data_IF_448020749946
#
_entry.id   IF_448020749946
#
_cell.length_a   1.000
_cell.length_b   1.000
_cell.length_c   1.000
_cell.angle_alpha   90.00
_cell.angle_beta   90.00
_cell.angle_gamma   90.00
#
_symmetry.space_group_name_H-M   'P 1'
#
loop_
_entity.id
_entity.type
_entity.pdbx_description
1 polymer ?
#
# COMPACT_ATOMS: atom_id res chain seq x y z
N UNK A 1 8.58 17.34 17.18
CA UNK A 1 8.90 16.81 16.54
C UNK A 1 9.58 17.48 15.19
N UNK A 2 10.66 17.40 14.67
CA UNK A 2 11.21 18.27 13.74
C UNK A 2 10.80 17.52 12.54
N UNK A 3 10.53 18.06 11.39
CA UNK A 3 10.27 18.25 10.32
C UNK A 3 11.30 18.77 9.69
N UNK A 4 11.54 17.99 7.99
CA UNK A 4 12.75 18.43 7.20
C UNK A 4 11.86 18.92 5.78
N UNK A 5 11.95 19.76 4.95
CA UNK A 5 11.40 19.04 3.35
C UNK A 5 12.73 18.22 2.20
N UNK A 6 12.85 17.16 2.38
CA UNK A 6 13.33 16.92 1.28
C UNK A 6 13.57 17.18 0.08
N UNK A 7 12.71 17.47 -0.64
CA UNK A 7 11.92 17.38 -1.91
C UNK A 7 11.28 18.53 -2.14
N UNK A 8 10.72 19.72 -2.57
CA UNK A 8 9.65 20.64 -2.91
C UNK A 8 9.45 20.75 -4.29
N UNK A 9 8.92 20.21 -5.06
CA UNK A 9 8.28 20.36 -6.17
C UNK A 9 6.89 20.73 -6.41
N UNK A 10 6.45 21.14 -7.53
CA UNK A 10 5.03 21.70 -8.02
C UNK A 10 4.10 20.69 -7.96
N UNK A 11 4.52 19.19 -8.15
CA UNK A 11 3.64 17.99 -8.43
C UNK A 11 4.04 16.78 -7.22
N UNK A 12 5.45 16.97 -6.98
CA UNK A 12 5.85 16.05 -5.82
C UNK A 12 6.74 16.65 -4.84
N UNK A 13 6.46 16.08 -3.41
CA UNK A 13 6.72 16.52 -2.15
C UNK A 13 7.34 15.39 -1.32
N UNK A 14 8.34 15.54 -0.36
CA UNK A 14 8.84 14.41 0.18
C UNK A 14 9.15 15.30 1.40
N UNK A 15 8.73 15.20 2.40
CA UNK A 15 9.14 15.41 3.79
C UNK A 15 9.41 14.12 4.99
N UNK A 16 10.76 14.85 5.73
CA UNK A 16 11.21 13.87 6.37
C UNK A 16 10.72 14.48 7.97
N UNK A 17 10.92 12.89 9.18
CA UNK A 17 10.12 13.42 9.96
C UNK A 17 11.28 12.44 10.84
N UNK A 18 11.75 13.27 11.92
CA UNK A 18 12.44 12.17 13.26
C UNK A 18 14.17 12.01 12.45
N UNK A 19 14.53 13.34 11.77
CA UNK A 19 16.12 12.71 11.16
C UNK A 19 17.47 12.60 11.86
N UNK A 20 18.08 11.96 11.37
CA UNK A 20 19.24 11.42 11.86
C UNK A 20 19.50 10.32 12.54
N UNK A 21 18.29 9.29 12.44
CA UNK A 21 18.06 7.98 12.41
C UNK A 21 18.68 6.73 11.73
N UNK A 22 19.41 5.64 12.13
CA UNK A 22 19.92 5.00 11.13
C UNK A 22 18.84 3.86 10.24
N UNK A 23 17.63 4.15 11.24
CA UNK A 23 16.46 3.34 10.02
C UNK A 23 15.69 4.12 9.34
N UNK A 24 15.35 3.67 8.54
CA UNK A 24 14.21 4.48 7.60
C UNK A 24 12.95 4.09 7.56
N UNK A 25 12.13 4.18 7.14
CA UNK A 25 10.55 4.33 7.62
C UNK A 25 9.97 5.02 6.17
N UNK A 26 9.94 4.51 4.78
CA UNK A 26 8.59 5.32 4.41
C UNK A 26 7.43 4.72 4.31
N UNK A 27 6.79 6.28 3.84
CA UNK A 27 5.42 5.98 3.02
C UNK A 27 4.59 6.71 2.51
N UNK A 28 3.08 6.19 1.18
CA UNK A 28 3.61 6.93 0.44
C UNK A 28 1.80 7.95 0.18
N UNK A 29 1.61 9.16 -0.18
CA UNK A 29 0.24 9.09 -0.14
C UNK A 29 -0.66 8.09 -1.51
N UNK A 30 -1.66 7.69 -0.86
CA UNK A 30 -2.80 7.21 -1.67
C UNK A 30 -3.23 7.77 -2.73
N UNK A 31 -4.42 7.26 -3.74
CA UNK A 31 -5.58 7.90 -4.96
C UNK A 31 -6.05 8.68 -4.05
N UNK A 32 -6.45 10.11 -3.80
CA UNK A 32 -7.07 10.98 -3.27
C UNK A 32 -8.68 11.17 -4.33
N UNK A 33 -9.81 11.63 -3.61
CA UNK A 33 -10.90 11.80 -4.03
C UNK A 33 -11.07 12.97 -5.02
N UNK A 34 -10.28 14.24 -4.53
CA UNK A 34 -9.50 15.45 -4.93
C UNK A 34 -8.52 15.57 -4.93
N UNK A 35 -7.33 15.20 -5.61
CA UNK A 35 -6.24 15.42 -5.87
C UNK A 35 -6.01 17.13 -6.31
N UNK A 36 -4.61 17.88 -6.28
CA UNK A 36 -4.29 18.90 -6.87
C UNK A 36 -4.21 19.82 -5.89
N UNK A 37 -3.55 19.32 -4.87
CA UNK A 37 -2.54 20.31 -3.48
C UNK A 37 -2.01 18.91 -2.41
N UNK A 38 -0.98 19.99 -2.22
CA UNK A 38 -0.64 19.01 -0.76
C UNK A 38 -1.46 19.20 0.39
N UNK A 39 -1.77 18.10 1.51
CA UNK A 39 -2.12 17.91 2.38
C UNK A 39 -0.68 17.87 3.31
N UNK A 40 -0.96 18.75 4.98
CA UNK A 40 -0.47 18.48 5.97
C UNK A 40 0.69 17.26 6.42
N UNK A 41 1.53 16.95 5.72
CA UNK A 41 2.19 15.54 6.14
C UNK A 41 2.49 14.94 7.66
N UNK A 42 1.78 13.94 8.22
CA UNK A 42 2.52 13.59 9.36
C UNK A 42 3.07 12.65 9.68
N UNK A 43 4.05 12.50 11.06
CA UNK A 43 4.38 10.91 10.85
C UNK A 43 3.92 9.91 11.06
N UNK A 44 4.33 9.08 10.99
CA UNK A 44 3.54 7.48 11.65
C UNK A 44 4.29 7.15 12.96
N UNK A 45 3.59 8.12 13.78
CA UNK A 45 4.46 7.43 15.52
C UNK A 45 4.67 6.32 15.89
N UNK A 46 3.97 5.21 15.13
CA UNK A 46 4.59 4.09 15.39
C UNK A 46 6.11 3.27 14.91
N UNK A 47 6.42 4.01 13.96
CA UNK A 47 8.03 4.00 13.67
C UNK A 47 9.12 5.23 14.54
N UNK A 48 8.54 6.31 14.02
CA UNK A 48 9.01 7.66 15.01
C UNK A 48 9.57 7.04 16.42
N UNK A 49 8.76 6.44 17.20
CA UNK A 49 8.79 6.56 18.59
C UNK A 49 9.61 5.19 18.45
N UNK A 50 10.01 4.41 17.53
CA UNK A 50 10.65 3.52 17.73
C UNK A 50 12.12 3.98 16.95
N UNK A 51 12.31 4.85 17.18
CA UNK A 51 13.90 5.53 16.68
C UNK A 51 14.26 5.16 14.91
N UNK A 52 12.97 5.56 14.36
CA UNK A 52 13.52 5.61 13.35
C UNK A 52 12.93 6.96 12.47
N UNK A 53 13.95 7.20 11.45
CA UNK A 53 12.95 8.70 10.23
C UNK A 53 12.25 7.88 10.00
N UNK A 54 11.19 8.58 9.36
CA UNK A 54 10.05 8.62 8.73
C UNK A 54 9.86 9.94 8.00
N UNK A 55 10.19 9.26 6.01
CA UNK A 55 10.08 10.09 4.82
C UNK A 55 8.69 9.56 4.59
N UNK A 56 7.66 10.81 4.00
CA UNK A 56 6.38 10.82 3.40
C UNK A 56 6.64 11.35 2.06
N UNK A 57 6.09 10.99 1.15
CA UNK A 57 6.22 11.20 -0.39
C UNK A 57 5.05 11.15 -0.52
N UNK A 58 4.66 12.34 -1.05
CA UNK A 58 3.23 13.36 -1.89
C UNK A 58 3.32 12.82 -3.50
N UNK A 59 2.12 13.02 -4.04
CA UNK A 59 2.07 13.25 -5.45
C UNK A 59 0.90 14.11 -5.21
N UNK A 60 1.05 15.45 -5.96
CA UNK A 60 0.16 16.46 -5.76
C UNK A 60 -1.24 15.82 -6.86
N UNK A 61 -1.11 14.96 -7.71
CA UNK A 61 -2.31 14.68 -8.59
C UNK A 61 -2.38 13.16 -8.62
N UNK A 62 -3.31 12.20 -8.73
CA UNK A 62 -3.28 10.78 -8.91
C UNK A 62 -2.51 10.51 -10.64
N UNK A 63 -1.33 10.55 -10.57
CA UNK A 63 -0.48 10.38 -11.51
C UNK A 63 0.70 9.00 -11.47
N UNK A 64 0.25 8.29 -10.38
CA UNK A 64 1.38 6.98 -10.20
C UNK A 64 2.71 7.53 -10.01
N UNK A 65 2.50 8.78 -9.52
CA UNK A 65 4.02 9.77 -9.12
C UNK A 65 4.97 9.66 -10.20
N UNK A 66 4.17 9.67 -11.81
CA UNK A 66 4.94 9.49 -12.81
C UNK A 66 4.37 10.87 -13.58
N UNK A 67 5.34 11.94 -14.15
CA UNK A 67 5.08 13.06 -13.98
C UNK A 67 6.85 13.77 -14.22
N UNK A 68 6.59 15.16 -14.88
CA UNK A 68 8.19 15.54 -15.28
C UNK A 68 8.95 15.45 -14.21
N UNK A 69 8.58 15.88 -12.56
CA UNK A 69 9.51 15.63 -11.26
C UNK A 69 9.99 14.39 -10.54
N UNK A 70 9.31 13.24 -11.44
CA UNK A 70 9.78 11.88 -11.14
C UNK A 70 10.94 11.33 -10.97
N UNK A 71 11.85 11.86 -11.85
CA UNK A 71 13.55 11.60 -12.10
C UNK A 71 14.57 12.65 -11.17
N UNK A 72 13.79 13.79 -11.21
CA UNK A 72 14.01 14.88 -10.00
C UNK A 72 14.20 14.30 -8.30
N UNK A 73 12.88 13.46 -8.52
CA UNK A 73 12.78 12.91 -6.92
C UNK A 73 13.66 11.75 -6.72
N UNK A 74 13.50 11.35 -7.68
CA UNK A 74 14.16 9.38 -7.12
C UNK A 74 15.63 10.15 -7.25
N UNK A 75 16.54 11.35 -7.87
CA UNK A 75 17.53 11.29 -7.67
C UNK A 75 17.83 11.73 -6.16
N UNK A 76 16.89 12.92 -5.95
CA UNK A 76 17.26 13.16 -4.27
C UNK A 76 16.93 11.90 -3.28
N UNK A 77 16.06 11.14 -3.75
CA UNK A 77 15.87 9.55 -2.49
C UNK A 77 17.18 9.10 -2.63
N UNK A 78 17.74 9.23 -3.98
CA UNK A 78 19.12 8.25 -4.06
C UNK A 78 20.37 8.69 -2.75
N UNK A 79 20.46 10.10 -2.96
CA UNK A 79 21.28 11.00 -2.08
C UNK A 79 20.74 10.80 -1.11
N UNK A 80 19.63 10.41 -0.41
CA UNK A 80 19.30 10.75 1.08
C UNK A 80 19.26 9.23 1.59
N UNK A 81 18.67 8.34 0.79
CA UNK A 81 19.13 6.73 1.19
C UNK A 81 20.12 6.13 1.55
N UNK A 82 21.39 6.81 1.46
CA UNK A 82 22.92 6.52 1.24
C UNK A 82 22.78 6.55 2.48
N UNK A 83 22.14 7.30 3.91
CA UNK A 83 22.65 7.72 4.86
C UNK A 83 22.13 6.28 6.03
N UNK A 84 20.85 5.41 5.60
CA UNK A 84 20.50 4.70 6.34
C UNK A 84 20.93 3.13 6.20
N UNK A 85 20.77 2.79 7.58
CA UNK A 85 21.67 1.42 7.43
C UNK A 85 20.75 0.11 6.82
N UNK A 86 19.24 0.50 7.44
CA UNK A 86 18.06 -0.23 6.76
C UNK A 86 16.81 0.41 6.46
N UNK A 87 16.23 0.02 5.78
CA UNK A 87 15.09 1.18 5.11
C UNK A 87 13.75 0.09 4.56
N UNK A 88 12.28 0.42 5.03
CA UNK A 88 11.42 -0.16 4.98
C UNK A 88 10.25 0.76 4.80
N UNK A 89 8.72 0.33 3.72
CA UNK A 89 8.03 0.58 3.30
C UNK A 89 6.78 0.06 3.65
N UNK A 90 5.72 1.30 3.58
CA UNK A 90 4.36 0.54 3.31
C UNK A 90 3.52 2.02 2.71
N UNK A 91 2.69 1.27 1.43
CA UNK A 91 2.05 1.44 0.73
C UNK A 91 0.53 1.17 0.05
N UNK A 92 0.10 2.23 0.06
CA UNK A 92 -1.59 1.93 -0.24
C UNK A 92 -1.93 1.90 -1.83
N UNK A 93 -2.48 1.68 -2.45
CA UNK A 93 -3.32 1.55 -3.86
C UNK A 93 -1.86 2.00 -4.31
N UNK A 94 -2.27 3.01 -5.31
CA UNK A 94 -1.33 4.49 -5.69
C UNK A 94 0.09 4.30 -4.78
N UNK A 95 -0.17 4.72 -3.41
CA UNK A 95 1.04 4.43 -2.66
C UNK A 95 1.66 3.19 -2.88
N UNK A 96 0.95 2.05 -2.69
CA UNK A 96 1.56 0.72 -2.96
C UNK A 96 2.48 0.58 -4.08
N UNK A 97 2.22 1.32 -5.34
CA UNK A 97 2.78 1.54 -6.60
C UNK A 97 4.42 2.28 -6.32
N UNK A 98 4.15 3.11 -5.89
CA UNK A 98 5.11 4.13 -5.32
C UNK A 98 6.25 3.16 -4.87
N UNK A 99 5.66 2.90 -3.76
CA UNK A 99 6.92 2.11 -3.13
C UNK A 99 7.65 0.27 -4.04
N UNK A 100 7.27 0.55 -4.96
CA UNK A 100 7.91 -0.21 -5.44
C UNK A 100 8.28 0.58 -6.96
N UNK A 101 8.02 1.74 -7.44
CA UNK A 101 8.94 2.25 -8.07
C UNK A 101 9.93 3.40 -7.71
N UNK A 102 10.08 3.64 -6.38
CA UNK A 102 11.33 3.76 -5.57
C UNK A 102 12.26 3.59 -4.96
N UNK A 103 11.86 1.67 -4.96
CA UNK A 103 12.37 0.97 -4.16
C UNK A 103 13.82 0.53 -3.98
N UNK A 104 14.45 0.95 -5.16
CA UNK A 104 16.09 1.13 -5.17
C UNK A 104 16.82 2.15 -4.71
N UNK A 105 15.83 3.27 -5.22
CA UNK A 105 16.15 4.43 -4.97
C UNK A 105 15.93 4.67 -3.26
N UNK A 106 15.23 3.87 -2.53
CA UNK A 106 15.57 4.32 -1.19
C UNK A 106 16.01 3.73 -0.98
N UNK A 107 16.64 2.38 -1.24
CA UNK A 107 17.16 0.99 -0.63
C UNK A 107 16.86 0.49 0.43
N UNK A 108 15.23 0.27 -0.57
CA UNK A 108 14.32 -0.65 0.59
C UNK A 108 14.57 -2.19 0.67
N UNK A 109 14.87 -2.11 1.90
CA UNK A 109 14.83 -3.96 2.41
C UNK A 109 13.48 -4.44 2.56
N UNK A 110 12.26 -3.63 2.93
CA UNK A 110 10.87 -4.56 3.23
C UNK A 110 9.89 -4.04 2.59
N UNK A 111 8.79 -4.02 1.90
CA UNK A 111 7.68 -3.51 1.49
C UNK A 111 6.76 -4.01 2.13
N UNK A 112 5.43 -3.70 2.48
CA UNK A 112 3.90 -4.10 3.00
C UNK A 112 3.41 -3.13 1.88
N UNK A 113 2.87 -3.88 0.85
CA UNK A 113 2.15 -3.25 -0.11
C UNK A 113 0.74 -3.25 0.17
N UNK A 114 -0.41 -2.74 0.39
CA UNK A 114 -1.83 -2.98 0.59
C UNK A 114 -2.29 -2.65 -1.00
N UNK A 115 -3.29 -3.19 -1.78
CA UNK A 115 -4.18 -3.69 -2.74
C UNK A 115 -3.26 -2.23 -3.87
N UNK A 116 -2.02 -2.71 -3.63
CA UNK A 116 -1.16 -2.06 -5.02
C UNK A 116 -1.40 -2.53 -6.46
N UNK A 117 -1.22 -1.13 -7.36
CA UNK A 117 -1.74 -1.17 -8.46
C UNK A 117 -0.19 -1.90 -9.42
N UNK A 118 0.02 -2.37 -10.00
CA UNK A 118 1.09 -2.56 -11.32
C UNK A 118 1.45 -1.94 -11.62
N UNK A 119 0.57 -1.49 -12.44
CA UNK A 119 0.62 0.01 -13.42
C UNK A 119 -0.86 0.58 -13.88
N UNK A 120 -1.25 1.92 -14.25
CA UNK A 120 -2.28 2.48 -14.61
C UNK A 120 -2.38 2.10 -16.27
N UNK A 121 -1.24 2.00 -17.02
CA UNK A 121 -1.29 1.89 -18.52
C UNK A 121 -2.08 1.62 -19.25
N UNK A 122 -3.21 1.53 -20.37
CA UNK A 122 -3.86 0.46 -20.79
C UNK A 122 -2.88 -0.40 -21.93
N UNK A 123 -2.03 -0.21 -21.86
CA UNK A 123 -0.79 -1.25 -22.82
C UNK A 123 -0.50 -2.09 -21.51
N UNK A 124 -0.06 -1.71 -20.21
CA UNK A 124 0.62 -2.58 -19.76
C UNK A 124 -0.70 -3.72 -18.83
N UNK A 125 -1.49 -2.92 -18.15
CA UNK A 125 -2.95 -3.32 -17.90
C UNK A 125 -3.84 -3.56 -18.36
N UNK A 126 -4.33 -4.05 -19.31
CA UNK A 126 -5.60 -3.78 -20.55
C UNK A 126 -6.92 -4.10 -19.81
N UNK A 127 -6.54 -5.17 -18.69
CA UNK A 127 -7.27 -5.91 -17.92
C UNK A 127 -8.36 -5.31 -16.32
N UNK A 128 -7.19 -3.92 -15.89
CA UNK A 128 -7.79 -3.38 -15.12
C UNK A 128 -8.33 -1.49 -15.89
N UNK A 129 -9.45 -1.46 -15.82
CA UNK A 129 -9.81 0.10 -16.29
C UNK A 129 -10.33 0.95 -15.30
N UNK A 130 -9.84 0.54 -14.03
CA UNK A 130 -10.12 1.28 -12.84
C UNK A 130 -9.89 2.96 -12.84
N UNK A 131 -8.74 2.77 -13.75
CA UNK A 131 -7.92 4.10 -13.79
C UNK A 131 -7.88 4.76 -14.83
N UNK A 132 -8.70 4.42 -15.96
CA UNK A 132 -8.26 5.05 -16.88
C UNK A 132 -8.43 7.13 -17.27
N UNK A 133 -9.08 7.03 -16.35
CA UNK A 133 -9.10 8.45 -15.89
C UNK A 133 -7.62 9.19 -15.55
N UNK A 134 -7.08 8.43 -14.88
CA UNK A 134 -5.42 8.57 -14.38
C UNK A 134 -4.59 8.40 -15.62
N UNK A 135 -4.90 8.01 -16.33
CA UNK A 135 -4.05 7.17 -17.14
C UNK A 135 -3.53 8.24 -18.25
N UNK A 136 -4.15 9.52 -18.84
CA UNK A 136 -4.35 10.28 -19.60
C UNK A 136 -2.34 11.25 -19.49
N UNK A 137 -1.23 10.90 -20.52
CA UNK A 137 -0.45 11.37 -20.13
C UNK A 137 0.86 10.61 -19.41
N UNK A 138 0.14 9.30 -19.35
CA UNK A 138 0.74 8.32 -18.29
C UNK A 138 2.32 8.15 -19.22
N UNK A 139 3.68 8.51 -19.04
CA UNK A 139 4.87 7.69 -19.39
C UNK A 139 4.67 6.19 -19.11
N UNK A 140 4.69 5.47 -19.79
CA UNK A 140 4.55 3.76 -19.86
C UNK A 140 6.22 3.73 -19.52
N UNK A 141 7.16 4.23 -20.14
CA UNK A 141 8.73 3.39 -19.62
C UNK A 141 9.23 4.50 -18.04
N UNK A 142 8.96 5.52 -17.89
CA UNK A 142 9.02 6.10 -17.04
C UNK A 142 8.49 5.34 -15.14
N UNK A 143 7.11 4.91 -16.10
CA UNK A 143 6.39 4.38 -15.09
C UNK A 143 6.41 2.36 -15.21
N UNK A 144 6.99 2.25 -15.75
CA UNK A 144 7.06 0.72 -16.03
C UNK A 144 8.37 0.41 -14.38
N UNK A 145 7.45 -1.10 -13.71
CA UNK A 145 8.17 -1.80 -12.62
C UNK A 145 9.12 -2.72 -13.10
N UNK A 146 9.18 -3.22 -14.29
CA UNK A 146 9.68 -4.40 -14.59
C UNK A 146 11.09 -4.53 -14.65
N UNK A 147 11.90 -3.33 -15.45
CA UNK A 147 12.93 -3.01 -15.16
C UNK A 147 13.48 -2.93 -14.04
N UNK A 148 12.98 -2.26 -13.22
CA UNK A 148 12.79 -1.72 -11.60
C UNK A 148 13.30 -2.64 -10.62
N UNK A 149 13.40 -3.73 -10.40
CA UNK A 149 13.47 -5.08 -9.97
C UNK A 149 14.59 -4.69 -9.02
N UNK A 150 14.48 -4.42 -7.62
CA UNK A 150 15.21 -4.17 -6.17
C UNK A 150 15.22 -5.27 -5.58
N UNK A 151 16.26 -5.59 -4.79
CA UNK A 151 16.68 -7.03 -3.86
C UNK A 151 15.60 -6.68 -2.88
N UNK A 152 14.35 -6.36 -2.79
CA UNK A 152 13.36 -5.81 -1.66
C UNK A 152 12.34 -7.36 -1.57
N UNK A 153 12.10 -7.66 -0.29
CA UNK A 153 11.29 -8.28 0.55
C UNK A 153 10.28 -7.93 0.90
N UNK A 154 9.37 -8.69 0.69
CA UNK A 154 8.22 -8.36 1.59
C UNK A 154 6.56 -9.33 1.12
N UNK A 155 5.28 -8.08 1.81
CA UNK A 155 4.32 -8.97 1.43
C UNK A 155 3.43 -8.06 0.79
N UNK A 156 2.38 -8.63 -0.16
CA UNK A 156 1.78 -7.73 -0.82
C UNK A 156 0.15 -8.16 -0.08
N UNK A 157 -0.08 -7.04 0.30
CA UNK A 157 -2.10 -7.89 0.75
C UNK A 157 -3.26 -7.55 0.18
N UNK A 158 -3.57 -8.38 -0.48
CA UNK A 158 -4.79 -8.15 -1.35
C UNK A 158 -6.07 -9.35 -1.02
N UNK A 159 -6.88 -8.50 -1.33
CA UNK A 159 -8.70 -9.48 -1.36
C UNK A 159 -8.76 -10.75 -2.39
N UNK A 160 -9.05 -11.44 -2.15
CA UNK A 160 -9.02 -12.57 -3.25
C UNK A 160 -10.56 -12.54 -4.06
N UNK A 161 -11.37 -11.64 -3.34
CA UNK A 161 -12.77 -10.88 -3.89
C UNK A 161 -12.83 -10.19 -4.81
N UNK A 162 -11.11 -9.36 -4.90
CA UNK A 162 -11.11 -8.24 -5.83
C UNK A 162 -10.17 -8.59 -6.92
N UNK A 163 -10.86 -9.68 -7.76
CA UNK A 163 -10.13 -10.21 -9.16
C UNK A 163 -8.62 -9.22 -9.78
N UNK A 164 -9.25 -8.14 -9.45
CA UNK A 164 -7.96 -7.40 -10.15
C UNK A 164 -7.19 -6.79 -9.01
N UNK A 165 -7.29 -6.72 -8.33
CA UNK A 165 -6.10 -7.10 -7.51
C UNK A 165 -5.18 -7.64 -6.68
N UNK A 166 -5.75 -8.95 -7.54
CA UNK A 166 -5.30 -10.10 -7.27
C UNK A 166 -4.38 -10.38 -8.52
N UNK A 167 -4.48 -9.77 -9.56
CA UNK A 167 -4.07 -9.97 -10.79
C UNK A 167 -2.95 -8.98 -10.80
N UNK A 168 -3.28 -7.41 -10.05
CA UNK A 168 -2.16 -6.61 -10.29
C UNK A 168 -0.95 -7.09 -8.83
N UNK A 169 -1.29 -7.75 -8.29
CA UNK A 169 -0.37 -8.55 -7.42
C UNK A 169 0.35 -9.79 -7.63
N UNK A 170 0.30 -10.42 -8.77
CA UNK A 170 0.66 -11.57 -9.29
C UNK A 170 1.57 -10.66 -10.41
N UNK A 171 1.35 -9.58 -11.17
CA UNK A 171 2.13 -9.21 -11.32
C UNK A 171 3.27 -8.33 -11.32
N UNK A 172 3.25 -7.76 -9.75
CA UNK A 172 4.28 -7.35 -9.14
C UNK A 172 4.97 -8.50 -8.36
N UNK A 173 4.51 -9.58 -8.13
CA UNK A 173 5.20 -10.70 -7.63
C UNK A 173 6.05 -11.65 -8.67
N UNK A 174 5.50 -11.76 -9.55
CA UNK A 174 7.07 -11.67 -10.87
C UNK A 174 7.86 -10.55 -11.02
N UNK A 175 7.50 -9.00 -10.72
CA UNK A 175 8.68 -8.04 -11.18
C UNK A 175 9.59 -8.02 -10.07
N UNK A 176 9.38 -8.81 -8.83
CA UNK A 176 10.02 -8.73 -7.69
C UNK A 176 9.91 -9.83 -6.80
N UNK A 177 10.56 -10.97 -6.98
CA UNK A 177 10.89 -11.85 -6.96
C UNK A 177 10.69 -12.38 -5.18
N UNK A 178 11.36 -11.23 -4.40
CA UNK A 178 11.20 -11.36 -2.90
C UNK A 178 9.99 -11.40 -2.22
N UNK A 179 8.47 -10.77 -3.23
CA UNK A 179 7.60 -10.12 -2.61
C UNK A 179 6.33 -12.04 -2.68
N UNK A 180 5.70 -11.83 -1.63
CA UNK A 180 4.59 -12.85 -1.16
C UNK A 180 3.53 -12.19 -0.97
N UNK A 181 2.17 -13.09 -1.92
CA UNK A 181 1.04 -12.38 -1.80
C UNK A 181 0.36 -12.91 -0.49
N UNK A 182 -0.41 -12.00 0.70
CA UNK A 182 -1.20 -12.39 1.48
C UNK A 182 -2.54 -12.15 0.82
N UNK A 183 -3.56 -13.05 0.92
CA UNK A 183 -4.79 -13.05 0.25
C UNK A 183 -5.86 -12.79 1.55
N UNK A 184 -6.04 -12.09 1.88
CA UNK A 184 -7.11 -11.15 2.80
C UNK A 184 -8.78 -11.05 2.15
N UNK A 185 -9.21 -12.20 2.47
CA UNK A 185 -10.68 -12.26 2.00
C UNK A 185 -11.53 -11.57 2.65
N UNK A 186 -12.60 -11.09 2.08
CA UNK A 186 -13.24 -10.12 2.45
C UNK A 186 -12.73 -8.48 2.97
N UNK A 187 -11.48 -8.37 2.98
CA UNK A 187 -10.63 -7.09 3.36
C UNK A 187 -11.19 -5.75 2.82
N UNK A 188 -11.19 -6.24 1.13
CA UNK A 188 -11.91 -4.97 0.29
C UNK A 188 -10.67 -3.85 -0.54
N UNK A 189 -10.67 -3.11 -0.55
CA UNK A 189 -10.02 -2.09 -1.33
C UNK A 189 -10.00 -1.24 -0.34
N UNK A 190 -9.05 -0.67 0.48
CA UNK A 190 -7.65 -1.74 0.58
C UNK A 190 -8.11 -2.93 1.27
N UNK A 191 -7.18 -3.85 0.71
CA UNK A 191 -7.16 -5.25 1.86
C UNK A 191 -7.10 -5.76 3.23
N UNK A 192 -6.99 -3.83 3.84
CA UNK A 192 -6.38 -3.96 5.45
C UNK A 192 -7.81 -3.65 6.49
N UNK A 193 -9.22 -3.71 5.78
CA UNK A 193 -10.53 -2.97 6.44
C UNK A 193 -10.40 -3.90 7.61
N UNK A 194 -10.78 -5.30 7.12
CA UNK A 194 -11.19 -6.18 8.06
C UNK A 194 -9.74 -6.11 9.58
N UNK A 195 -8.24 -5.49 9.54
CA UNK A 195 -7.55 -5.50 10.13
C UNK A 195 -8.17 -4.43 10.93
N UNK A 196 -8.30 -3.16 10.53
CA UNK A 196 -8.50 -2.02 11.09
C UNK A 196 -9.73 -1.91 11.49
N UNK A 197 -10.92 -3.00 11.44
CA UNK A 197 -11.89 -2.81 12.17
C UNK A 197 -11.65 -3.64 13.70
N UNK A 198 -10.91 -4.72 13.66
CA UNK A 198 -10.22 -5.14 14.59
C UNK A 198 -9.28 -4.43 15.84
N UNK A 199 -8.77 -3.30 14.98
CA UNK A 199 -7.48 -2.95 15.83
C UNK A 199 -6.68 -3.41 15.96
N UNK A 200 -6.03 -3.93 14.66
CA UNK A 200 -4.95 -5.02 14.35
C UNK A 200 -3.67 -3.88 13.67
N UNK A 201 -4.05 -3.21 12.79
CA UNK A 201 -3.39 -2.09 12.25
C UNK A 201 -2.27 -2.18 12.52
N UNK A 202 -1.53 -1.68 13.83
CA UNK A 202 -0.38 -1.48 14.68
C UNK A 202 0.16 -2.77 14.54
N UNK A 203 -0.42 -4.10 14.53
CA UNK A 203 0.11 -5.24 14.73
C UNK A 203 0.43 -5.74 13.10
N UNK A 204 -0.08 -5.34 12.36
CA UNK A 204 0.72 -5.07 10.94
C UNK A 204 1.93 -4.40 10.75
N UNK A 205 1.75 -3.22 11.27
CA UNK A 205 2.92 -2.44 10.96
C UNK A 205 4.05 -2.48 11.53
N UNK A 206 3.62 -3.51 12.86
CA UNK A 206 5.13 -4.04 13.39
C UNK A 206 5.91 -4.93 13.09
N UNK A 207 5.01 -6.00 11.58
CA UNK A 207 6.03 -6.76 10.96
C UNK A 207 6.65 -6.16 9.89
N UNK A 208 7.05 -5.08 9.60
CA UNK A 208 7.90 -4.24 8.88
C UNK A 208 9.49 -4.43 9.65
N UNK A 209 9.28 -4.17 11.06
CA UNK A 209 10.41 -4.35 12.28
C UNK A 209 11.17 -5.57 12.53
N UNK A 210 10.57 -6.68 11.60
CA UNK A 210 11.26 -7.64 11.59
C UNK A 210 12.29 -7.98 9.94
N UNK A 211 12.98 -9.13 10.23
CA UNK A 211 14.43 -9.15 9.38
C UNK A 211 13.66 -9.53 8.15
N UNK A 212 12.23 -10.30 7.78
CA UNK A 212 11.29 -10.84 7.08
C UNK A 212 10.37 -10.62 7.29
N UNK A 213 9.47 -9.97 6.58
CA UNK A 213 7.99 -9.76 6.57
C UNK A 213 7.24 -11.20 6.54
N UNK A 214 6.30 -11.38 7.84
CA UNK A 214 6.27 -12.72 7.46
C UNK A 214 4.75 -12.44 7.03
N UNK A 215 4.33 -13.18 6.14
CA UNK A 215 3.18 -13.25 5.32
C UNK A 215 2.10 -14.22 5.87
N UNK A 216 2.74 -15.15 6.30
CA UNK A 216 1.30 -16.09 6.80
C UNK A 216 0.86 -15.72 8.68
N UNK A 217 2.04 -15.09 9.47
CA UNK A 217 1.62 -14.43 10.54
C UNK A 217 0.57 -13.18 10.06
N UNK A 218 0.61 -12.44 9.04
CA UNK A 218 -0.14 -11.52 8.15
C UNK A 218 -1.92 -12.22 8.36
N UNK A 219 -1.74 -12.79 7.61
CA UNK A 219 -2.81 -13.83 7.22
C UNK A 219 -3.82 -14.43 8.17
N UNK A 220 -2.78 -15.04 9.44
CA UNK A 220 -3.22 -15.22 10.87
C UNK A 220 -4.19 -14.26 11.32
N UNK A 221 -3.48 -13.16 11.63
CA UNK A 221 -4.01 -12.00 12.07
C UNK A 221 -5.35 -11.59 11.83
N UNK A 222 -5.73 -11.55 9.96
CA UNK A 222 -6.74 -11.51 9.30
C UNK A 222 -7.78 -12.45 9.76
N UNK A 223 -7.55 -13.50 9.44
CA UNK A 223 -8.45 -14.77 9.92
C UNK A 223 -9.02 -14.60 11.43
N UNK A 224 -7.70 -14.42 12.76
CA UNK A 224 -8.61 -14.17 14.15
C UNK A 224 -9.02 -13.30 13.93
N UNK A 225 -9.07 -12.07 12.93
CA UNK A 225 -10.23 -10.59 12.81
C UNK A 225 -11.57 -11.13 12.33
N UNK A 226 -11.35 -11.14 11.03
CA UNK A 226 -12.80 -11.08 10.51
C UNK A 226 -13.78 -11.86 10.94
N UNK A 227 -13.94 -13.03 11.53
CA UNK A 227 -15.02 -13.76 12.41
C UNK A 227 -16.39 -12.43 13.18
N UNK A 228 -15.00 -11.46 13.49
CA UNK A 228 -16.12 -10.33 14.39
C UNK A 228 -16.01 -8.93 13.55
N UNK A 229 -15.63 -8.81 12.31
CA UNK A 229 -15.63 -7.82 11.13
C UNK A 229 -17.17 -7.35 10.76
N UNK A 230 -17.88 -6.60 11.18
CA UNK A 230 -19.10 -6.25 10.21
C UNK A 230 -18.80 -6.08 8.70
N UNK A 231 -17.96 -5.57 8.33
CA UNK A 231 -17.05 -5.60 6.78
C UNK A 231 -16.62 -6.59 6.15
N UNK A 232 -15.72 -7.76 7.12
CA UNK A 232 -15.67 -8.72 6.17
C UNK A 232 -17.35 -9.78 5.94
N UNK A 233 -18.03 -9.42 6.90
CA UNK A 233 -19.12 -10.23 6.82
C UNK A 233 -20.35 -9.59 5.24
N UNK A 234 -20.19 -8.11 5.42
CA UNK A 234 -20.98 -7.56 4.32
C UNK A 234 -20.20 -7.82 2.95
N UNK A 235 -18.96 -7.94 2.94
CA UNK A 235 -18.66 -8.13 1.83
C UNK A 235 -18.22 -9.90 1.26
N UNK A 236 -18.51 -10.45 2.31
CA UNK A 236 -18.73 -12.10 2.46
C UNK A 236 -20.34 -12.33 1.87
N UNK A 237 -21.75 -11.70 2.28
CA UNK A 237 -22.51 -11.22 1.75
C UNK A 237 -22.52 -11.28 0.17
N UNK A 238 -22.28 -9.97 -0.46
CA UNK A 238 -21.92 -9.51 -1.65
C UNK A 238 -21.39 -10.82 -2.84
N UNK A 239 -20.40 -11.20 -2.15
CA UNK A 239 -19.36 -12.28 -2.95
C UNK A 239 -20.42 -13.27 -3.06
N UNK A 240 -20.73 -13.84 -2.10
CA UNK A 240 -22.33 -15.10 -1.89
C UNK A 240 -23.18 -14.73 -2.58
N UNK A 241 -23.93 -13.72 -2.92
CA UNK A 241 -24.47 -13.07 -3.71
C UNK A 241 -24.44 -12.78 -5.31
N UNK A 242 -23.24 -12.97 -5.71
CA UNK A 242 -22.34 -12.45 -6.65
C UNK A 242 -22.36 -14.07 -7.48
N UNK A 243 -22.26 -15.41 -6.36
CA UNK A 243 -22.11 -16.47 -6.70
C UNK A 243 -22.65 -17.43 -6.74
N UNK A 244 -24.39 -16.39 -6.53
CA UNK A 244 -25.55 -17.76 -6.06
C UNK A 244 -25.82 -18.67 -5.12
N UNK A 245 -24.81 -18.29 -4.03
CA UNK A 245 -24.81 -18.99 -2.85
C UNK A 245 -25.91 -17.96 -2.01
N UNK A 246 -27.18 -18.03 -2.23
CA UNK A 246 -28.18 -17.19 -1.58
C UNK A 246 -28.16 -17.07 0.00
N UNK A 247 -28.49 -18.48 0.29
CA UNK A 247 -28.38 -18.80 1.74
C UNK A 247 -27.24 -18.25 2.61
N UNK A 248 -26.14 -18.44 2.30
CA UNK A 248 -24.76 -18.10 2.45
C UNK A 248 -25.15 -16.34 2.76
N UNK A 249 -25.49 -15.84 1.07
CA UNK A 249 -25.28 -14.58 1.66
C UNK A 249 -26.36 -13.79 2.30
N UNK A 250 -27.92 -14.52 2.97
CA UNK A 250 -28.66 -14.41 3.43
C UNK A 250 -27.62 -14.27 4.96
N UNK A 251 -27.54 -15.08 5.32
CA UNK A 251 -26.92 -15.25 7.13
C UNK A 251 -25.61 -14.76 7.19
N UNK A 252 -25.05 -14.21 5.84
CA UNK A 252 -23.57 -12.85 5.90
C UNK A 252 -24.64 -11.84 6.29
N UNK A 253 -25.54 -11.50 5.55
CA UNK A 253 -26.00 -10.10 5.55
C UNK A 253 -26.60 -10.04 7.58
N UNK A 254 -27.40 -11.19 7.77
CA UNK A 254 -27.62 -11.24 9.10
C UNK A 254 -26.44 -10.72 10.09
N UNK A 255 -25.69 -11.53 10.13
CA UNK A 255 -24.12 -11.48 11.07
C UNK A 255 -23.51 -10.17 10.98
N UNK A 256 -23.41 -9.63 9.64
CA UNK A 256 -22.96 -8.32 9.52
C UNK A 256 -24.08 -6.67 10.50
N UNK A 257 -25.19 -7.34 10.25
CA UNK A 257 -26.18 -6.56 11.06
C UNK A 257 -25.94 -6.53 12.30
N UNK A 258 -25.95 -7.83 12.84
CA UNK A 258 -25.85 -7.82 14.54
C UNK A 258 -24.58 -7.67 14.55
N UNK A 259 -23.31 -7.62 14.39
CA UNK A 259 -22.15 -7.40 15.13
C UNK A 259 -21.94 -5.44 14.44
N UNK A 260 -22.87 -5.34 13.53
CA UNK A 260 -22.81 -3.86 13.26
C UNK A 260 -23.83 -2.94 14.65
N UNK A 261 -24.63 -3.56 15.17
CA UNK A 261 -24.99 -3.10 16.20
C UNK A 261 -24.60 -3.44 17.53
N UNK A 262 -23.73 -4.18 17.67
CA UNK A 262 -23.14 -4.55 19.03
C UNK A 262 -22.49 -2.66 19.25
N UNK A 263 -21.93 -2.75 20.94
CA UNK A 263 -21.46 -1.41 21.27
C UNK A 263 -19.69 -1.87 21.53
N UNK A 264 -19.20 -0.93 20.46
CA UNK A 264 -17.75 -1.10 20.23
C UNK A 264 -16.95 -1.17 21.39
#
# INVERSE_FOLDING_TARGET
MRSETLFDGALLRATLFNPGQRGLFVSFRQRLAEPGHFGDPRPVRSFTNAGMSHLHLQSRWNDWYINPETEALEAALVAHAAGYDDACAMGFSMGGYAAFRFAAALRLRRIIAVSPQFSISPRQVPFDRRYRDCASGFDDVLGDLSPRGAPVQGVILADPFRPLDIRNAALIGMAFAGMRIARLAGGGHPATAVLRDAGRFGKLQAQLGKPRVPARRIVMLHRNARRRSPTYWRHLAAQAEKTGRHALARTARARAATLAAEPG
#
